data_IF_536790219296
#
_entry.id   IF_536790219296
#
_cell.length_a   1.000
_cell.length_b   1.000
_cell.length_c   1.000
_cell.angle_alpha   90.00
_cell.angle_beta   90.00
_cell.angle_gamma   90.00
#
_symmetry.space_group_name_H-M   'P 1'
#
loop_
_entity.id
_entity.type
_entity.pdbx_description
1 polymer ?
#
# COMPACT_ATOMS: atom_id res chain seq x y z
N UNK A 1 -24.14 -18.01 19.80
CA UNK A 1 -24.80 -17.20 20.88
C UNK A 1 -25.19 -15.81 21.17
N UNK A 2 -24.21 -14.87 21.03
CA UNK A 2 -24.61 -13.27 21.02
C UNK A 2 -25.35 -13.11 19.65
N UNK A 3 -24.97 -13.87 18.55
CA UNK A 3 -25.86 -13.61 17.22
C UNK A 3 -27.24 -13.23 16.50
N UNK A 4 -27.87 -14.22 17.77
CA UNK A 4 -29.63 -14.43 18.60
C UNK A 4 -30.14 -13.42 19.18
N UNK A 5 -29.14 -12.54 20.03
CA UNK A 5 -29.69 -11.95 21.70
C UNK A 5 -29.97 -10.81 20.85
N UNK A 6 -28.62 -9.98 20.02
CA UNK A 6 -29.05 -9.23 18.85
C UNK A 6 -29.61 -9.24 17.70
N UNK A 7 -30.00 -10.02 17.41
CA UNK A 7 -30.62 -10.39 15.71
C UNK A 7 -29.64 -9.84 14.87
N UNK A 8 -28.57 -10.56 15.03
CA UNK A 8 -27.55 -10.71 13.50
C UNK A 8 -27.61 -11.69 12.95
N UNK A 9 -27.54 -11.61 11.76
CA UNK A 9 -27.49 -13.08 10.76
C UNK A 9 -26.38 -13.60 10.30
N UNK A 10 -24.98 -12.60 11.18
CA UNK A 10 -23.98 -12.89 10.99
C UNK A 10 -23.20 -12.58 12.03
N UNK A 11 -21.76 -13.05 12.24
CA UNK A 11 -20.68 -12.73 13.32
C UNK A 11 -20.11 -11.19 12.80
N UNK A 12 -20.86 -10.03 13.03
CA UNK A 12 -19.95 -8.95 12.92
C UNK A 12 -18.57 -8.76 13.25
N UNK A 13 -18.06 -9.57 14.75
CA UNK A 13 -17.13 -9.40 15.67
C UNK A 13 -15.71 -10.69 15.39
N UNK A 14 -15.27 -11.11 14.01
CA UNK A 14 -15.04 -12.39 13.64
C UNK A 14 -13.19 -11.59 13.55
N UNK A 15 -12.65 -12.89 14.44
CA UNK A 15 -10.60 -12.80 14.49
C UNK A 15 -10.42 -12.17 12.75
N UNK A 16 -11.11 -12.37 11.65
CA UNK A 16 -10.69 -11.88 10.49
C UNK A 16 -11.60 -10.77 10.16
N UNK A 17 -10.57 -9.43 9.75
CA UNK A 17 -11.11 -7.82 9.48
C UNK A 17 -11.88 -7.87 8.59
N UNK A 18 -13.49 -8.15 8.50
CA UNK A 18 -14.54 -7.78 7.41
C UNK A 18 -14.33 -6.11 7.01
N UNK A 19 -14.25 -5.68 5.89
CA UNK A 19 -14.46 -4.42 5.50
C UNK A 19 -16.01 -3.95 5.61
N UNK A 20 -17.04 -4.76 5.35
CA UNK A 20 -18.24 -4.47 5.39
C UNK A 20 -18.45 -3.66 6.87
N UNK A 21 -18.14 -4.29 7.68
CA UNK A 21 -17.98 -3.88 9.15
C UNK A 21 -17.16 -2.47 9.19
N UNK A 22 -16.72 -2.00 8.49
CA UNK A 22 -15.87 -0.75 8.97
C UNK A 22 -16.35 0.71 9.44
N UNK A 23 -16.52 0.77 10.65
CA UNK A 23 -16.97 2.48 10.83
C UNK A 23 -16.11 2.92 10.61
N UNK A 24 -16.72 3.94 10.18
CA UNK A 24 -16.03 5.34 9.46
C UNK A 24 -16.46 5.99 10.72
N UNK A 25 -15.48 6.40 11.47
CA UNK A 25 -15.32 7.77 12.19
C UNK A 25 -14.81 8.96 11.50
N UNK A 26 -15.11 10.01 11.78
CA UNK A 26 -14.72 11.67 10.93
C UNK A 26 -12.99 11.17 10.70
N UNK A 27 -12.10 10.47 11.77
CA UNK A 27 -10.44 10.54 11.22
C UNK A 27 -10.26 9.30 10.05
N UNK A 28 -10.99 8.02 9.95
CA UNK A 28 -10.86 7.48 9.58
C UNK A 28 -11.66 7.58 8.10
N UNK A 29 -12.67 8.72 7.79
CA UNK A 29 -13.47 9.27 6.69
C UNK A 29 -12.36 10.24 6.09
N UNK A 30 -11.77 11.01 6.48
CA UNK A 30 -10.79 11.71 5.92
C UNK A 30 -9.47 10.57 5.68
N UNK A 31 -9.13 9.81 6.19
CA UNK A 31 -7.76 9.13 5.76
C UNK A 31 -8.48 8.18 4.74
N UNK A 32 -9.70 7.48 4.41
CA UNK A 32 -9.65 7.17 3.36
C UNK A 32 -10.03 7.54 2.23
N UNK A 33 -10.63 8.97 2.29
CA UNK A 33 -11.12 9.77 1.28
C UNK A 33 -9.41 10.48 0.44
N UNK A 34 -8.65 10.42 1.62
CA UNK A 34 -7.01 10.95 0.88
C UNK A 34 -6.99 9.84 0.65
N UNK A 35 -6.59 8.65 1.15
CA UNK A 35 -5.59 7.62 0.42
C UNK A 35 -6.04 7.52 -1.23
N UNK A 36 -7.99 7.08 -1.04
CA UNK A 36 -8.47 6.73 -2.38
C UNK A 36 -7.91 8.05 -3.25
N UNK A 37 -8.25 9.39 -3.12
CA UNK A 37 -7.55 10.25 -3.45
C UNK A 37 -6.10 10.40 -3.73
N UNK A 38 -5.71 9.95 -3.08
CA UNK A 38 -4.29 10.79 -3.40
C UNK A 38 -3.28 9.13 -4.73
N UNK A 39 -4.09 7.86 -4.37
CA UNK A 39 -3.82 7.00 -5.02
C UNK A 39 -4.67 7.27 -6.46
N UNK A 40 -5.81 7.51 -6.96
CA UNK A 40 -6.38 8.31 -8.19
C UNK A 40 -5.41 9.28 -8.68
N UNK A 41 -5.09 10.49 -7.76
CA UNK A 41 -4.42 11.49 -8.53
C UNK A 41 -3.21 11.44 -8.60
N UNK A 42 -2.32 10.38 -8.51
CA UNK A 42 -0.93 9.59 -8.78
C UNK A 42 -0.08 10.39 -7.62
N UNK A 43 -0.15 10.95 -6.41
CA UNK A 43 0.43 11.18 -5.88
C UNK A 43 2.03 10.63 -4.99
N UNK A 44 1.88 9.73 -5.73
CA UNK A 44 3.51 8.56 -5.88
C UNK A 44 3.60 8.02 -4.19
N UNK A 45 3.73 9.12 -3.33
CA UNK A 45 4.18 8.20 -1.67
C UNK A 45 2.89 8.71 -0.71
N UNK A 46 2.03 7.97 -0.44
CA UNK A 46 1.82 8.10 0.42
C UNK A 46 2.16 7.36 1.90
N UNK A 47 1.56 8.17 3.07
CA UNK A 47 2.06 7.44 4.42
C UNK A 47 0.39 7.51 5.51
N UNK A 48 0.22 6.18 5.89
CA UNK A 48 -0.75 5.92 6.96
C UNK A 48 -0.17 6.01 8.59
N UNK A 49 -0.28 6.42 9.75
CA UNK A 49 -0.20 6.07 10.73
C UNK A 49 -0.69 6.12 11.32
N UNK A 50 -0.97 5.36 12.35
CA UNK A 50 -1.62 4.92 13.98
C UNK A 50 -1.50 3.98 14.77
N UNK A 51 -1.80 3.81 15.84
CA UNK A 51 -2.33 3.22 17.29
C UNK A 51 -2.44 1.41 16.43
N UNK A 52 -1.73 0.26 17.42
CA UNK A 52 -2.66 -0.70 17.46
C UNK A 52 -4.34 -0.84 17.42
N UNK A 53 -4.82 -1.56 16.57
CA UNK A 53 -6.10 -1.78 16.67
C UNK A 53 -6.76 -0.46 16.18
N UNK A 54 -6.59 0.59 15.67
CA UNK A 54 -7.22 1.49 15.15
C UNK A 54 -7.67 1.59 13.69
N UNK A 55 -7.83 -0.10 13.04
CA UNK A 55 -8.35 -0.35 11.95
C UNK A 55 -7.28 -0.22 10.68
N UNK A 56 -6.19 0.25 10.33
CA UNK A 56 -5.76 0.58 9.77
C UNK A 56 -5.60 -0.91 8.20
N UNK A 57 -5.67 -2.05 8.45
CA UNK A 57 -5.13 -3.24 8.09
C UNK A 57 -7.02 -3.05 7.47
N UNK A 58 -7.99 -2.81 7.56
CA UNK A 58 -9.54 -3.12 7.23
C UNK A 58 -10.14 -1.71 6.55
N UNK A 59 -9.31 -0.52 6.96
CA UNK A 59 -9.07 0.67 6.21
C UNK A 59 -8.49 0.76 5.19
N UNK A 60 -7.66 0.05 4.79
CA UNK A 60 -6.59 -0.41 3.66
C UNK A 60 -7.09 -1.25 2.66
N UNK A 61 -8.17 -2.29 3.01
CA UNK A 61 -8.73 -3.46 2.34
C UNK A 61 -9.90 -2.86 1.89
N UNK A 62 -10.78 -2.30 2.68
CA UNK A 62 -11.92 -0.98 2.29
C UNK A 62 -11.64 -0.30 1.36
N UNK A 63 -10.50 0.29 1.51
CA UNK A 63 -10.22 1.22 0.32
C UNK A 63 -9.43 0.29 -1.12
N UNK A 64 -8.87 -0.48 -0.96
CA UNK A 64 -8.73 -1.34 -2.46
C UNK A 64 -10.04 -2.30 -2.79
N UNK A 65 -11.10 -2.55 -2.21
CA UNK A 65 -12.49 -2.56 -2.72
C UNK A 65 -12.78 -1.98 -3.32
N UNK A 66 -12.57 -0.77 -3.45
CA UNK A 66 -13.57 0.77 -3.96
C UNK A 66 -12.09 1.18 -4.93
N UNK A 67 -11.50 0.96 -5.29
CA UNK A 67 -10.06 1.30 -6.58
C UNK A 67 -11.20 1.15 -7.52
N UNK A 68 -10.36 1.98 -8.39
CA UNK A 68 -11.22 1.89 -9.75
C UNK A 68 -11.25 0.55 -10.44
N UNK A 69 -11.48 -0.35 -10.80
CA UNK A 69 -11.44 -1.18 -12.02
C UNK A 69 -9.99 -1.48 -12.61
N UNK A 70 -9.52 -0.29 -13.05
CA UNK A 70 -8.42 0.32 -13.99
C UNK A 70 -7.38 0.26 -12.98
N UNK A 71 -7.50 0.24 -11.92
CA UNK A 71 -6.17 0.17 -10.53
C UNK A 71 -5.91 -1.38 -10.42
N UNK A 72 -4.77 -1.82 -10.98
CA UNK A 72 -3.84 -2.62 -10.50
C UNK A 72 -3.19 -2.43 -9.15
N UNK A 73 -3.68 -3.18 -8.21
CA UNK A 73 -3.24 -3.37 -6.97
C UNK A 73 -2.24 -4.47 -6.36
N UNK A 74 -1.27 -4.66 -5.43
CA UNK A 74 -0.48 -5.18 -5.04
C UNK A 74 -0.18 -5.19 -3.59
N UNK A 75 -0.55 -6.08 -2.79
CA UNK A 75 -0.95 -5.87 -1.31
C UNK A 75 0.15 -7.01 -0.32
N UNK A 76 0.96 -6.12 0.42
CA UNK A 76 2.19 -6.85 0.96
C UNK A 76 1.79 -7.01 2.81
N UNK A 77 1.21 -7.77 3.07
CA UNK A 77 0.93 -7.85 4.82
C UNK A 77 2.17 -8.34 5.40
N UNK A 78 3.17 -9.01 4.85
CA UNK A 78 4.24 -9.74 5.55
C UNK A 78 5.40 -8.65 5.02
N UNK A 79 6.18 -7.77 6.13
CA UNK A 79 7.21 -6.93 6.17
C UNK A 79 8.50 -6.80 6.87
N UNK A 80 8.28 -8.06 7.44
CA UNK A 80 9.68 -8.65 8.11
C UNK A 80 10.89 -9.66 6.60
N UNK A 81 10.68 -8.60 5.41
CA UNK A 81 11.32 -8.70 4.36
C UNK A 81 12.23 -7.94 3.79
N UNK A 82 13.35 -8.30 2.91
CA UNK A 82 13.89 -7.90 2.07
C UNK A 82 13.47 -7.43 0.56
N UNK A 83 13.72 -6.02 0.11
CA UNK A 83 13.21 -4.93 -0.67
C UNK A 83 13.30 -6.35 -1.96
N UNK A 84 14.43 -7.15 -2.39
CA UNK A 84 13.98 -8.32 -3.37
C UNK A 84 12.71 -9.08 -3.07
N UNK A 85 12.46 -9.96 -2.00
CA UNK A 85 11.15 -10.37 -1.78
C UNK A 85 10.01 -9.03 -1.76
N UNK A 86 9.69 -8.19 -1.48
CA UNK A 86 8.78 -7.39 -1.72
C UNK A 86 8.71 -7.15 -3.11
N UNK A 87 9.62 -6.69 -4.01
CA UNK A 87 9.39 -6.51 -4.88
C UNK A 87 9.37 -7.83 -6.09
N UNK A 88 9.56 -8.96 -5.56
CA UNK A 88 9.22 -10.39 -6.08
C UNK A 88 7.81 -10.73 -5.69
N UNK A 89 7.07 -10.10 -4.42
CA UNK A 89 5.69 -10.61 -4.26
C UNK A 89 4.93 -9.64 -5.05
N UNK A 90 5.37 -8.04 -5.46
CA UNK A 90 4.98 -7.19 -6.26
C UNK A 90 3.97 -7.71 -7.41
N UNK A 91 5.09 -8.14 -8.05
CA UNK A 91 5.05 -8.38 -9.66
C UNK A 91 3.93 -10.34 -9.41
N UNK A 92 4.42 -10.74 -8.68
CA UNK A 92 3.58 -12.10 -8.41
C UNK A 92 1.96 -11.43 -7.95
N UNK A 93 1.59 -10.75 -7.21
CA UNK A 93 0.14 -10.14 -7.26
C UNK A 93 -0.35 -9.14 -8.12
N UNK A 94 0.62 -8.60 -8.75
CA UNK A 94 0.25 -7.93 -10.51
C UNK A 94 -0.09 -8.98 -11.70
N UNK A 95 0.26 -10.18 -10.96
CA UNK A 95 0.39 -11.54 -12.16
C UNK A 95 1.59 -11.21 -13.36
N UNK A 96 2.59 -10.30 -12.96
CA UNK A 96 3.88 -10.46 -13.80
C UNK A 96 5.17 -11.75 -13.72
N UNK A 97 4.95 -12.38 -12.77
CA UNK A 97 5.67 -13.07 -12.47
C UNK A 97 5.31 -14.49 -12.02
N UNK A 98 5.59 -15.49 -12.58
CA UNK A 98 4.96 -17.12 -11.97
C UNK A 98 5.95 -17.21 -10.56
N UNK A 99 5.41 -18.22 -9.65
CA UNK A 99 6.36 -18.33 -8.36
C UNK A 99 7.70 -18.91 -8.41
N UNK A 100 7.47 -19.75 -9.11
CA UNK A 100 9.40 -20.36 -9.50
C UNK A 100 9.88 -20.01 -10.03
N UNK A 101 9.92 -18.48 -10.93
CA UNK A 101 10.75 -17.66 -11.71
C UNK A 101 11.45 -16.87 -10.91
N UNK A 102 12.63 -16.95 -11.37
CA UNK A 102 13.84 -16.43 -10.39
C UNK A 102 14.26 -15.38 -11.73
N UNK A 103 13.89 -13.83 -11.06
CA UNK A 103 14.41 -12.63 -11.62
C UNK A 103 16.08 -11.71 -11.13
N UNK A 104 16.30 -11.41 -11.72
CA UNK A 104 17.29 -10.11 -11.02
C UNK A 104 16.59 -8.94 -10.63
N UNK A 105 17.42 -8.10 -9.68
CA UNK A 105 16.52 -7.18 -9.48
C UNK A 105 16.36 -5.90 -10.31
N UNK A 106 16.95 -6.15 -11.38
CA UNK A 106 16.85 -5.24 -12.63
C UNK A 106 15.53 -5.38 -13.31
N UNK A 107 15.91 -6.34 -13.76
CA UNK A 107 14.69 -7.00 -14.55
C UNK A 107 13.66 -7.03 -13.94
N UNK A 108 13.33 -7.15 -12.46
CA UNK A 108 12.41 -7.26 -12.16
C UNK A 108 11.69 -5.66 -12.09
N UNK A 109 12.65 -4.87 -11.16
CA UNK A 109 12.02 -3.36 -11.88
C UNK A 109 11.98 -3.03 -13.32
N UNK A 110 12.94 -3.43 -14.41
CA UNK A 110 12.00 -2.91 -15.58
C UNK A 110 10.69 -3.47 -16.23
N UNK A 111 10.36 -4.76 -15.56
CA UNK A 111 9.36 -5.75 -15.62
C UNK A 111 8.12 -4.57 -15.50
N UNK A 112 8.32 -4.24 -14.10
CA UNK A 112 7.45 -3.79 -13.21
C UNK A 112 7.12 -2.25 -14.03
N UNK A 113 8.03 -1.67 -14.42
CA UNK A 113 8.53 -0.20 -15.03
C UNK A 113 7.66 0.05 -16.47
N UNK A 114 7.71 -1.33 -16.75
CA UNK A 114 6.94 -1.42 -18.21
C UNK A 114 4.72 -1.97 -18.53
N UNK A 115 4.90 -2.50 -17.15
CA UNK A 115 3.45 -2.67 -16.82
C UNK A 115 2.91 -1.15 -16.95
N UNK A 116 3.27 -0.85 -15.79
CA UNK A 116 3.17 0.78 -15.23
C UNK A 116 3.13 1.48 -16.33
N UNK A 117 3.87 1.42 -17.38
CA UNK A 117 3.57 2.73 -18.16
C UNK A 117 2.34 2.14 -19.01
N UNK A 118 2.15 0.54 -19.45
CA UNK A 118 1.08 0.14 -20.43
C UNK A 118 0.14 0.37 -19.69
N UNK A 119 -0.39 0.18 -18.00
CA UNK A 119 -1.30 0.68 -17.29
C UNK A 119 -1.92 2.48 -17.86
N UNK A 120 -0.61 3.03 -17.16
CA UNK A 120 -0.93 4.89 -17.66
C UNK A 120 -1.34 4.49 -18.95
N UNK A 121 -0.80 3.94 -20.12
CA UNK A 121 -1.74 4.67 -21.52
C UNK A 121 -2.79 3.87 -21.16
N UNK A 122 -3.20 2.90 -20.98
CA UNK A 122 -4.89 2.42 -20.88
C UNK A 122 -5.84 2.97 -20.54
N UNK A 123 -5.10 4.31 -19.30
CA UNK A 123 -5.86 4.99 -18.46
C UNK A 123 -6.18 4.66 -17.01
N UNK A 124 -5.83 3.55 -16.93
CA UNK A 124 -5.23 2.80 -15.65
C UNK A 124 -4.32 3.14 -14.70
N UNK A 125 -4.26 2.75 -13.31
CA UNK A 125 -3.17 3.00 -12.38
C UNK A 125 -2.21 1.71 -11.91
N UNK A 126 -1.54 1.93 -11.13
CA UNK A 126 -0.77 0.43 -10.28
C UNK A 126 0.10 1.29 -9.09
N UNK A 127 -1.16 0.41 -7.85
CA UNK A 127 -0.94 0.84 -6.73
C UNK A 127 0.21 -0.01 -5.72
N UNK A 128 1.31 0.01 -4.82
CA UNK A 128 1.51 -1.21 -4.02
C UNK A 128 1.13 -0.59 -3.11
N UNK A 129 1.11 -1.45 -1.84
CA UNK A 129 0.33 -1.20 -0.46
C UNK A 129 1.00 -1.86 0.43
N UNK A 130 1.64 -1.27 1.28
CA UNK A 130 2.42 -1.87 2.33
C UNK A 130 2.19 -1.99 3.76
N UNK A 131 1.41 -2.66 4.14
CA UNK A 131 0.99 -2.86 5.76
C UNK A 131 2.09 -3.25 6.82
N UNK A 132 2.13 -2.60 7.89
CA UNK A 132 3.13 -3.51 9.17
C UNK A 132 4.28 -2.52 8.89
N UNK A 133 4.22 -1.17 8.24
CA UNK A 133 5.50 -0.95 7.34
C UNK A 133 7.41 -0.80 8.28
N UNK A 134 6.73 -0.38 9.69
CA UNK A 134 7.79 -0.26 10.74
C UNK A 134 8.13 -1.36 10.31
N UNK A 135 8.25 -2.77 10.50
CA UNK A 135 9.18 -3.90 10.11
C UNK A 135 10.01 -4.04 9.30
N UNK A 136 9.96 -2.73 7.99
CA UNK A 136 10.79 -2.63 7.13
C UNK A 136 12.50 -2.24 7.69
N UNK A 137 13.75 -2.75 6.78
CA UNK A 137 14.66 -2.29 7.49
C UNK A 137 14.84 -0.68 6.75
N UNK A 138 15.76 -0.32 6.64
CA UNK A 138 16.11 1.43 6.53
C UNK A 138 16.16 1.12 4.71
N UNK A 139 17.25 0.21 4.29
CA UNK A 139 17.26 -0.52 3.06
C UNK A 139 16.31 -0.32 2.12
N UNK A 140 15.23 -1.14 2.91
CA UNK A 140 13.92 -1.45 2.00
C UNK A 140 13.30 -0.33 1.72
N UNK A 141 13.25 1.15 2.59
CA UNK A 141 12.31 2.19 2.61
C UNK A 141 12.97 3.13 1.65
N UNK A 142 14.33 3.23 1.97
CA UNK A 142 15.26 3.94 0.70
C UNK A 142 15.12 2.83 -0.95
N UNK A 143 14.77 1.36 -0.74
CA UNK A 143 14.85 0.97 -2.39
C UNK A 143 13.17 1.35 -2.40
N UNK A 144 12.10 1.42 -1.37
CA UNK A 144 11.04 2.30 -2.24
C UNK A 144 10.94 3.49 -2.43
N UNK A 145 11.99 4.25 -1.61
CA UNK A 145 11.96 5.81 -2.76
C UNK A 145 12.35 5.79 -3.87
N UNK A 146 13.27 4.88 -4.39
CA UNK A 146 13.93 4.39 -5.30
C UNK A 146 12.73 4.42 -6.14
N UNK A 147 12.08 3.28 -6.26
CA UNK A 147 10.83 2.84 -7.04
C UNK A 147 10.21 3.61 -6.96
N UNK A 148 9.79 4.55 -5.85
CA UNK A 148 8.69 6.29 -6.61
C UNK A 148 9.50 6.75 -7.57
N UNK A 149 10.71 6.81 -7.88
CA UNK A 149 10.97 7.38 -8.90
C UNK A 149 10.49 7.18 -10.47
N UNK A 150 9.79 5.95 -10.54
CA UNK A 150 9.30 5.64 -11.45
C UNK A 150 8.23 6.66 -12.30
N UNK A 151 8.34 7.54 -13.03
CA UNK A 151 7.54 8.26 -13.49
C UNK A 151 7.73 8.84 -15.13
N UNK A 152 6.82 9.40 -15.46
CA UNK A 152 6.90 10.06 -16.86
C UNK A 152 6.80 11.31 -16.69
N UNK A 153 7.11 12.36 -17.71
CA UNK A 153 7.37 13.37 -17.65
C UNK A 153 6.16 14.64 -16.92
N UNK A 154 4.89 13.66 -16.47
CA UNK A 154 3.59 14.49 -16.00
C UNK A 154 2.84 13.15 -14.95
N UNK A 155 3.41 11.99 -14.81
CA UNK A 155 2.69 11.41 -14.08
C UNK A 155 3.91 9.91 -13.06
N UNK A 156 3.59 10.14 -11.65
CA UNK A 156 3.98 8.80 -11.01
C UNK A 156 3.74 7.57 -11.64
N UNK A 157 4.04 6.61 -12.19
CA UNK A 157 3.66 5.27 -12.87
C UNK A 157 3.30 4.65 -11.78
N UNK A 158 3.82 4.60 -10.44
CA UNK A 158 3.19 3.51 -9.57
C UNK A 158 2.77 4.28 -7.68
N UNK A 159 2.15 4.30 -6.98
CA UNK A 159 1.36 4.46 -5.98
C UNK A 159 2.20 3.80 -5.06
N UNK A 160 3.06 4.31 -4.10
CA UNK A 160 3.18 3.72 -2.87
C UNK A 160 2.57 4.26 -1.65
N UNK A 161 1.88 3.11 -1.17
CA UNK A 161 1.32 3.42 0.09
C UNK A 161 2.14 2.49 1.79
N UNK A 162 2.77 3.11 2.32
CA UNK A 162 2.87 2.57 3.54
C UNK A 162 1.95 2.89 4.57
N UNK A 163 1.74 1.72 5.29
CA UNK A 163 0.95 1.71 6.96
C UNK A 163 1.79 1.55 7.77
N UNK A 164 1.54 1.89 8.81
CA UNK A 164 2.20 1.16 10.28
C UNK A 164 2.06 2.01 11.43
N UNK A 165 2.40 1.28 11.93
CA UNK A 165 2.34 2.04 13.76
C UNK A 165 3.32 3.30 14.18
N UNK A 166 3.31 3.86 15.05
CA UNK A 166 3.66 5.60 15.57
C UNK A 166 5.35 5.09 15.25
N UNK A 167 5.98 3.86 15.53
CA UNK A 167 7.40 3.56 15.28
C UNK A 167 7.62 3.83 13.75
N UNK A 168 6.99 3.92 12.78
CA UNK A 168 6.70 4.17 11.35
C UNK A 168 7.39 5.69 11.62
N UNK A 169 6.51 6.42 12.09
CA UNK A 169 6.81 7.68 11.88
C UNK A 169 8.51 7.94 13.02
N UNK A 170 8.55 7.18 13.63
CA UNK A 170 10.28 7.92 14.14
C UNK A 170 11.30 7.20 13.62
N UNK A 171 11.01 6.49 12.46
CA UNK A 171 11.96 5.56 11.42
C UNK A 171 11.93 6.74 10.55
N UNK A 172 10.97 7.16 10.00
CA UNK A 172 10.85 8.36 8.62
C UNK A 172 11.37 9.48 9.07
N UNK A 173 10.97 9.94 10.43
CA UNK A 173 12.32 11.47 10.89
C UNK A 173 13.39 11.13 10.90
N UNK A 174 13.80 9.80 10.36
CA UNK A 174 15.73 9.89 10.88
C UNK A 174 16.32 10.40 9.77
N UNK A 175 17.40 11.09 9.64
CA UNK A 175 18.11 11.86 8.73
C UNK A 175 18.59 10.83 7.27
N UNK A 176 18.82 9.37 7.86
CA UNK A 176 19.01 8.95 6.25
C UNK A 176 17.51 8.95 5.55
N UNK A 177 16.73 8.67 5.90
CA UNK A 177 15.20 8.65 5.29
C UNK A 177 14.16 9.96 5.04
N UNK A 178 14.98 10.98 5.26
CA UNK A 178 14.74 12.54 4.73
C UNK A 178 14.06 12.88 3.69
N UNK A 179 14.86 11.97 2.49
CA UNK A 179 14.64 12.11 1.13
C UNK A 179 13.37 11.54 0.93
N UNK A 180 13.04 10.77 1.57
CA UNK A 180 11.65 9.66 1.05
C UNK A 180 10.91 10.70 2.08
N UNK A 181 10.62 10.73 3.35
CA UNK A 181 9.70 11.93 3.65
C UNK A 181 9.07 12.74 2.91
N UNK A 182 10.46 13.69 2.70
CA UNK A 182 9.88 15.08 1.32
C UNK A 182 8.96 14.04 0.04
N UNK A 183 8.87 12.92 -0.38
CA UNK A 183 8.35 12.49 -1.10
C UNK A 183 6.94 12.23 -0.67
N UNK A 184 6.56 12.17 0.86
CA UNK A 184 5.59 11.85 1.25
C UNK A 184 4.34 12.99 1.14
N UNK A 185 3.56 12.45 -0.04
CA UNK A 185 2.31 13.71 -0.37
C UNK A 185 1.44 13.90 0.68
N UNK A 186 1.05 12.93 1.45
CA UNK A 186 -0.09 12.69 2.28
C UNK A 186 0.86 11.50 3.36
N UNK A 187 0.46 12.69 4.36
CA UNK A 187 0.81 11.63 5.63
C UNK A 187 -0.32 11.78 6.87
N UNK A 188 -0.84 10.92 7.31
CA UNK A 188 -2.05 10.60 7.87
C UNK A 188 -1.97 9.30 9.27
#
# INVERSE_FOLDING_TARGET
MYCGHFGFSEKPFDMTPDPKYLYLNRNNKEVFAALKYGIRDRRGFISIIGEVGTGKTTLLNAALDQLDENTKAAYIFNTSVTFDKILATTLFELGLKKSDESLSKIHAIDRLNNFAIEQLTAGGNVALIIDEAQNLDMKSLENLRLLSNLETRKHKLIQIVIAGQPELDAILQRQELRQLTQRINLNR
#
